data_IF_891835219038
#
_entry.id   IF_891835219038
#
_cell.length_a   1.000
_cell.length_b   1.000
_cell.length_c   1.000
_cell.angle_alpha   90.00
_cell.angle_beta   90.00
_cell.angle_gamma   90.00
#
_symmetry.space_group_name_H-M   'P 1'
#
loop_
_entity.id
_entity.type
_entity.pdbx_description
1 polymer ?
#
# COMPACT_ATOMS: atom_id res chain seq x y z
N UNK A 1 -12.38 15.34 -21.24
CA UNK A 1 -11.83 14.32 -20.62
C UNK A 1 -11.56 15.48 -19.36
N UNK A 2 -11.58 15.10 -18.09
CA UNK A 2 -10.52 16.25 -17.03
C UNK A 2 -8.83 15.56 -17.59
N UNK A 3 -8.38 16.61 -18.32
CA UNK A 3 -7.06 16.36 -18.65
C UNK A 3 -5.95 17.26 -17.26
N UNK A 4 -6.64 17.90 -16.42
CA UNK A 4 -5.83 17.85 -15.33
C UNK A 4 -5.16 16.60 -14.52
N UNK A 5 -3.68 17.22 -14.11
CA UNK A 5 -3.11 15.48 -13.44
C UNK A 5 -4.35 15.39 -11.85
N UNK A 6 -4.39 13.61 -11.40
CA UNK A 6 -5.16 13.37 -10.52
C UNK A 6 -4.11 14.60 -8.94
N UNK A 7 -4.99 14.84 -8.32
CA UNK A 7 -4.60 15.81 -7.04
C UNK A 7 -5.01 14.82 -5.95
N UNK A 8 -4.58 15.36 -4.37
CA UNK A 8 -4.96 14.37 -3.36
C UNK A 8 -5.94 14.12 -3.36
N UNK A 9 -7.27 14.98 -3.57
CA UNK A 9 -9.06 14.64 -3.61
C UNK A 9 -9.09 13.26 -4.39
N UNK A 10 -9.00 13.66 -5.29
CA UNK A 10 -9.17 12.32 -6.29
C UNK A 10 -8.81 11.13 -5.92
N UNK A 11 -7.03 11.15 -5.23
CA UNK A 11 -6.55 9.82 -4.43
C UNK A 11 -7.22 9.37 -3.01
N UNK A 12 -7.90 10.59 -2.46
CA UNK A 12 -8.59 10.73 -0.79
C UNK A 12 -9.85 9.62 -1.53
N UNK A 13 -10.12 9.91 -2.97
CA UNK A 13 -11.44 9.46 -3.11
C UNK A 13 -11.39 8.49 -3.44
N UNK A 14 -10.24 7.83 -4.14
CA UNK A 14 -10.20 6.41 -5.01
C UNK A 14 -9.94 5.41 -3.00
N UNK A 15 -9.44 5.63 -2.53
CA UNK A 15 -9.00 5.22 -1.23
C UNK A 15 -10.30 4.95 -0.35
N UNK A 16 -11.17 5.50 -0.40
CA UNK A 16 -12.01 6.11 0.43
C UNK A 16 -13.45 4.34 0.07
N UNK A 17 -13.21 4.59 -1.39
CA UNK A 17 -14.43 3.80 -2.19
C UNK A 17 -14.20 2.51 -2.32
N UNK A 18 -12.70 1.78 -2.24
CA UNK A 18 -12.08 0.62 -1.89
C UNK A 18 -11.92 -0.21 -1.09
N UNK A 19 -12.35 -1.39 -0.97
CA UNK A 19 -12.40 -1.81 0.54
C UNK A 19 -10.82 -2.34 1.16
N UNK A 20 -10.58 -2.07 2.25
CA UNK A 20 -9.65 -2.54 3.27
C UNK A 20 -9.59 -3.83 2.75
N UNK A 21 -8.30 -4.51 2.82
CA UNK A 21 -6.99 -3.71 2.61
C UNK A 21 -6.41 -3.77 1.23
N UNK A 22 -7.02 -3.29 0.52
CA UNK A 22 -7.19 -3.21 -0.88
C UNK A 22 -5.82 -1.95 -1.48
N UNK A 23 -5.64 -0.91 -0.69
CA UNK A 23 -5.16 -0.08 -0.81
C UNK A 23 -3.89 0.24 -1.34
N UNK A 24 -3.03 -1.32 -1.51
CA UNK A 24 -1.61 -1.49 -1.59
C UNK A 24 -1.93 -1.85 -3.13
N UNK A 25 -3.14 -2.08 -3.72
CA UNK A 25 -3.48 -2.17 -5.73
C UNK A 25 -3.03 -0.85 -6.12
N UNK A 26 -3.96 -0.07 -5.39
CA UNK A 26 -4.12 1.26 -6.13
C UNK A 26 -2.84 1.82 -6.14
N UNK A 27 -1.86 1.88 -4.79
CA UNK A 27 -0.59 2.46 -4.29
C UNK A 27 0.29 1.64 -5.79
N UNK A 28 0.12 0.73 -5.61
CA UNK A 28 1.19 -0.18 -6.61
C UNK A 28 1.14 0.29 -8.44
N UNK A 29 -0.20 0.43 -8.35
CA UNK A 29 -1.01 1.32 -10.21
C UNK A 29 -0.16 2.35 -9.99
N UNK A 30 -0.32 3.56 -8.83
CA UNK A 30 0.07 4.65 -9.15
C UNK A 30 1.57 4.70 -9.41
N UNK A 31 2.41 3.71 -8.74
CA UNK A 31 4.05 3.41 -8.88
C UNK A 31 4.26 2.66 -10.51
N UNK A 32 3.61 1.88 -10.93
CA UNK A 32 3.41 1.21 -11.98
C UNK A 32 3.38 2.61 -13.48
N UNK A 33 2.19 3.05 -13.23
CA UNK A 33 1.87 4.17 -14.00
C UNK A 33 2.53 5.10 -14.51
N UNK A 34 3.33 5.80 -13.67
CA UNK A 34 4.32 7.07 -13.70
C UNK A 34 5.54 6.67 -14.37
N UNK A 35 5.59 4.80 -14.50
CA UNK A 35 6.79 4.14 -14.82
C UNK A 35 6.58 3.76 -16.07
N UNK A 36 5.03 3.88 -16.67
CA UNK A 36 4.75 3.26 -17.89
C UNK A 36 5.48 2.88 -19.49
N UNK A 37 6.17 3.68 -19.17
CA UNK A 37 7.08 3.92 -20.61
C UNK A 37 8.60 3.06 -20.67
N UNK A 38 8.79 2.91 -18.95
CA UNK A 38 9.49 1.94 -19.04
C UNK A 38 9.34 0.62 -18.22
N UNK A 39 8.56 0.38 -18.19
CA UNK A 39 8.21 -0.76 -17.93
C UNK A 39 8.57 -2.29 -18.78
N UNK A 40 9.18 -3.04 -17.68
CA UNK A 40 9.20 -4.57 -17.96
C UNK A 40 7.62 -4.99 -18.73
N UNK A 41 7.84 -6.08 -19.57
CA UNK A 41 6.61 -6.96 -19.30
C UNK A 41 5.82 -7.60 -18.77
N UNK A 42 6.74 -7.91 -17.68
CA UNK A 42 5.97 -8.54 -16.45
C UNK A 42 5.46 -7.28 -15.80
N UNK A 43 5.80 -6.22 -15.48
CA UNK A 43 5.38 -4.73 -15.11
C UNK A 43 4.10 -4.58 -15.69
N UNK A 44 4.20 -4.57 -17.05
CA UNK A 44 2.89 -4.18 -17.56
C UNK A 44 2.00 -4.98 -17.17
N UNK A 45 2.21 -6.49 -17.36
CA UNK A 45 1.21 -7.11 -17.33
C UNK A 45 0.55 -7.60 -15.39
N UNK A 46 1.52 -6.90 -14.63
CA UNK A 46 0.91 -6.53 -13.05
C UNK A 46 0.20 -5.20 -13.31
N UNK A 47 0.18 -4.16 -14.29
CA UNK A 47 -0.41 -2.90 -14.09
C UNK A 47 -2.05 -3.61 -14.42
N UNK A 48 -2.11 -4.34 -15.85
CA UNK A 48 -3.23 -4.46 -16.21
C UNK A 48 -3.81 -5.08 -15.43
N UNK A 49 -3.41 -6.40 -14.93
CA UNK A 49 -3.84 -7.24 -13.81
C UNK A 49 -4.55 -6.31 -12.44
N UNK A 50 -3.51 -5.20 -12.36
CA UNK A 50 -3.95 -4.59 -10.95
C UNK A 50 -5.21 -3.68 -11.43
N UNK A 51 -5.26 -3.25 -12.44
CA UNK A 51 -6.45 -2.34 -13.01
C UNK A 51 -7.95 -2.81 -13.58
N UNK A 52 -7.99 -4.63 -13.66
CA UNK A 52 -9.16 -5.06 -14.18
C UNK A 52 -9.38 -5.70 -12.00
N UNK A 53 -8.27 -5.91 -11.24
CA UNK A 53 -8.40 -5.78 -10.19
C UNK A 53 -9.12 -4.76 -9.44
N UNK A 54 -8.87 -3.40 -10.03
CA UNK A 54 -9.34 -2.69 -8.95
C UNK A 54 -11.13 -2.20 -9.55
N UNK A 55 -10.48 -2.71 -10.74
CA UNK A 55 -12.39 -2.22 -11.37
C UNK A 55 -13.14 -3.21 -10.88
N UNK A 56 -12.83 -4.41 -10.86
CA UNK A 56 -13.87 -5.69 -9.88
C UNK A 56 -14.48 -5.09 -8.28
N UNK A 57 -13.57 -4.13 -8.08
CA UNK A 57 -13.43 -3.93 -6.49
C UNK A 57 -14.52 -2.87 -6.30
N UNK A 58 -14.59 -1.74 -7.11
CA UNK A 58 -15.39 -0.58 -7.05
C UNK A 58 -16.67 -0.13 -8.47
N UNK A 59 -17.82 -1.15 -8.64
CA UNK A 59 -18.51 -0.53 -9.89
C UNK A 59 -18.77 0.68 -10.19
N UNK A 60 -17.77 2.10 -9.28
CA UNK A 60 -18.46 3.31 -9.90
C UNK A 60 -17.22 4.27 -10.13
N UNK A 61 -16.08 3.67 -9.97
CA UNK A 61 -15.00 4.23 -10.87
C UNK A 61 -14.93 4.81 -12.21
N UNK A 62 -15.56 5.25 -12.53
CA UNK A 62 -16.88 6.18 -13.12
C UNK A 62 -17.68 6.21 -14.52
N UNK A 63 -19.05 5.88 -14.39
CA UNK A 63 -19.31 6.42 -15.40
C UNK A 63 -19.91 7.83 -16.18
N UNK A 64 -18.90 8.67 -15.15
CA UNK A 64 -18.56 9.96 -15.84
C UNK A 64 -18.19 10.17 -16.22
N UNK A 65 -17.06 9.80 -16.66
CA UNK A 65 -15.78 10.04 -17.64
C UNK A 65 -15.92 8.90 -18.84
N UNK A 66 -16.68 7.86 -18.44
CA UNK A 66 -17.41 7.07 -19.46
C UNK A 66 -18.62 8.39 -20.69
N UNK A 67 -19.45 9.08 -19.82
CA UNK A 67 -19.90 9.16 -20.56
C UNK A 67 -19.57 10.55 -21.19
N UNK A 68 -18.51 11.36 -20.44
CA UNK A 68 -17.32 12.43 -21.10
C UNK A 68 -16.65 11.93 -22.71
N UNK A 69 -16.25 10.85 -22.45
CA UNK A 69 -15.81 10.05 -23.38
C UNK A 69 -16.54 9.39 -24.98
N UNK A 70 -17.58 9.03 -24.61
CA UNK A 70 -18.95 8.46 -25.46
C UNK A 70 -19.02 10.10 -26.01
N UNK A 71 -19.15 11.22 -25.11
CA UNK A 71 -19.72 12.26 -25.85
C UNK A 71 -18.87 12.87 -26.83
N UNK A 72 -17.40 12.50 -26.80
CA UNK A 72 -16.28 13.05 -27.33
C UNK A 72 -16.23 12.65 -28.68
N UNK A 73 -16.33 11.10 -28.53
CA UNK A 73 -16.40 10.24 -29.36
C UNK A 73 -17.05 10.56 -30.77
N UNK A 74 -18.64 10.72 -30.01
CA UNK A 74 -20.39 11.03 -30.74
C UNK A 74 -20.23 12.41 -31.68
N UNK A 75 -19.46 13.39 -31.27
CA UNK A 75 -18.80 14.33 -31.64
C UNK A 75 -18.34 14.73 -32.80
N UNK A 76 -16.52 13.91 -32.80
CA UNK A 76 -15.98 13.26 -33.43
C UNK A 76 -16.64 12.56 -34.68
N UNK A 77 -17.30 11.67 -34.46
CA UNK A 77 -17.82 10.53 -35.48
C UNK A 77 -18.99 11.30 -36.15
N UNK A 78 -19.40 13.00 -35.89
CA UNK A 78 -20.55 13.19 -36.46
C UNK A 78 -19.70 14.45 -37.48
N UNK A 79 -18.44 14.58 -36.96
CA UNK A 79 -17.57 15.32 -38.17
C UNK A 79 -16.79 14.63 -39.28
N UNK A 80 -16.88 13.69 -39.22
CA UNK A 80 -16.01 12.55 -40.19
C UNK A 80 -16.64 11.94 -41.53
N UNK A 81 -16.02 11.86 -42.44
CA UNK A 81 -16.73 11.63 -43.40
C UNK A 81 -15.89 10.44 -43.92
N UNK A 82 -15.05 9.73 -43.87
CA UNK A 82 -14.32 8.75 -44.07
C UNK A 82 -15.41 7.44 -43.06
N UNK A 83 -16.15 6.32 -43.93
CA UNK A 83 -16.64 5.41 -43.70
C UNK A 83 -16.12 4.48 -42.75
N UNK A 84 -14.93 4.25 -42.85
CA UNK A 84 -14.16 3.11 -42.17
C UNK A 84 -14.24 3.54 -40.54
N UNK A 85 -13.25 5.18 -40.48
CA UNK A 85 -13.29 6.36 -39.21
C UNK A 85 -14.09 5.95 -38.66
N UNK A 86 -15.93 6.08 -38.70
CA UNK A 86 -16.83 6.35 -38.24
C UNK A 86 -17.20 4.57 -37.40
N UNK A 87 -16.59 3.63 -38.51
CA UNK A 87 -16.93 2.51 -37.86
C UNK A 87 -16.60 1.93 -36.54
N UNK A 88 -15.12 2.47 -36.56
CA UNK A 88 -13.96 2.36 -35.70
C UNK A 88 -14.63 2.80 -34.25
N UNK A 89 -15.36 4.47 -33.93
CA UNK A 89 -15.54 5.21 -33.69
C UNK A 89 -17.03 4.88 -33.01
N UNK A 90 -17.67 4.08 -33.69
CA UNK A 90 -19.28 3.71 -33.28
C UNK A 90 -18.84 2.36 -32.52
N UNK A 91 -18.12 0.74 -33.15
CA UNK A 91 -17.55 0.17 -32.34
C UNK A 91 -16.75 0.18 -31.02
N UNK A 92 -16.27 1.54 -30.61
CA UNK A 92 -15.33 1.69 -29.35
C UNK A 92 -16.66 2.59 -28.81
N UNK A 93 -17.64 3.11 -29.38
CA UNK A 93 -18.72 3.24 -28.38
C UNK A 93 -19.68 2.31 -27.94
N UNK A 94 -19.51 1.55 -28.86
CA UNK A 94 -20.39 0.34 -28.40
C UNK A 94 -20.22 -0.91 -27.44
N UNK A 95 -18.71 -0.60 -27.45
CA UNK A 95 -17.89 -1.02 -26.41
C UNK A 95 -18.00 -0.50 -25.18
N UNK A 96 -17.83 0.80 -24.65
CA UNK A 96 -18.12 1.45 -23.79
C UNK A 96 -19.47 1.52 -23.28
N UNK A 97 -20.17 1.86 -24.25
CA UNK A 97 -21.71 1.45 -23.87
C UNK A 97 -22.31 0.49 -23.25
N UNK A 98 -21.81 -0.93 -23.73
CA UNK A 98 -21.91 -2.40 -23.30
C UNK A 98 -21.19 -2.87 -21.86
N UNK A 99 -19.69 -2.52 -21.74
CA UNK A 99 -19.09 -2.26 -20.65
C UNK A 99 -19.68 -2.31 -19.08
N UNK A 100 -19.85 -3.15 -18.17
CA UNK A 100 -20.58 -3.16 -16.90
C UNK A 100 -19.17 -2.25 -15.61
N UNK A 101 -18.16 -2.43 -16.62
CA UNK A 101 -17.22 -2.53 -15.38
C UNK A 101 -16.83 -0.76 -15.58
N UNK A 102 -16.67 -0.07 -14.13
CA UNK A 102 -16.22 0.79 -14.44
C UNK A 102 -14.72 1.13 -14.57
N UNK A 103 -14.22 2.40 -15.16
CA UNK A 103 -12.71 2.20 -15.47
C UNK A 103 -12.25 3.36 -14.37
N UNK A 104 -10.58 2.51 -14.26
CA UNK A 104 -9.50 3.67 -13.59
C UNK A 104 -8.99 4.60 -14.63
N UNK A 105 -9.20 5.85 -14.62
CA UNK A 105 -8.52 6.69 -15.91
C UNK A 105 -6.87 6.70 -15.65
N UNK A 106 -6.33 5.70 -16.38
CA UNK A 106 -5.74 4.91 -16.71
C UNK A 106 -4.66 6.26 -17.66
N UNK A 107 -5.20 6.87 -18.49
CA UNK A 107 -4.16 7.91 -19.22
C UNK A 107 -4.05 9.03 -18.64
N UNK A 108 -4.36 9.46 -17.21
CA UNK A 108 -5.09 10.50 -16.42
C UNK A 108 -3.85 10.00 -15.25
N UNK A 109 -3.72 8.95 -14.97
CA UNK A 109 -2.70 8.39 -13.75
C UNK A 109 -1.05 8.41 -14.60
N UNK A 110 -1.17 7.93 -15.94
CA UNK A 110 -0.13 7.91 -16.58
C UNK A 110 0.87 9.24 -16.64
N UNK A 111 -0.41 10.21 -16.70
CA UNK A 111 0.09 11.80 -17.21
C UNK A 111 0.60 12.42 -16.05
N UNK A 112 -0.15 11.88 -14.71
CA UNK A 112 0.10 12.56 -13.15
C UNK A 112 1.34 12.20 -12.79
N UNK A 113 2.42 13.46 -12.71
CA UNK A 113 3.34 13.00 -11.23
C UNK A 113 3.16 13.25 -10.50
N UNK A 114 3.27 12.55 -9.20
CA UNK A 114 3.29 12.47 -7.90
C UNK A 114 4.73 13.05 -7.99
N UNK A 115 4.54 13.41 -6.51
CA UNK A 115 5.81 14.11 -5.53
C UNK A 115 6.60 12.73 -5.30
N UNK A 116 7.85 12.17 -4.95
CA UNK A 116 7.89 11.54 -4.35
C UNK A 116 7.89 11.86 -2.99
N UNK A 117 7.69 12.69 -1.39
CA UNK A 117 7.38 13.60 -0.90
C UNK A 117 5.78 12.46 -0.62
N UNK A 118 5.00 13.28 -1.52
CA UNK A 118 3.31 13.18 -1.17
C UNK A 118 3.74 11.33 -1.73
N UNK A 119 3.98 10.75 -2.28
CA UNK A 119 3.85 9.39 -1.85
C UNK A 119 4.32 8.66 -0.90
N UNK A 120 5.05 8.87 -0.39
CA UNK A 120 6.08 8.76 0.84
C UNK A 120 5.05 9.04 1.97
N UNK A 121 4.26 10.04 2.36
CA UNK A 121 3.38 10.94 3.53
C UNK A 121 1.80 9.64 2.92
N UNK A 122 1.41 9.68 1.52
CA UNK A 122 0.59 8.74 1.35
C UNK A 122 0.61 7.25 1.72
N UNK A 123 1.90 6.86 1.63
CA UNK A 123 2.19 5.28 1.78
C UNK A 123 2.42 5.01 3.22
N UNK A 124 2.70 5.95 4.11
CA UNK A 124 3.10 6.08 5.56
C UNK A 124 1.75 5.96 6.17
N UNK A 125 1.02 6.90 5.72
CA UNK A 125 -0.42 7.37 6.22
C UNK A 125 -1.19 6.00 5.85
N UNK A 126 -1.32 5.35 5.24
CA UNK A 126 -2.21 4.52 4.59
C UNK A 126 -1.70 3.01 5.22
N UNK A 127 -0.55 3.13 5.15
CA UNK A 127 -0.11 1.61 5.82
C UNK A 127 -0.33 1.59 7.45
N UNK A 128 -0.65 2.63 8.21
CA UNK A 128 -0.69 2.80 9.60
C UNK A 128 -2.31 2.71 10.04
N UNK A 129 -3.17 2.83 8.82
CA UNK A 129 -4.68 2.54 8.84
C UNK A 129 -4.89 0.96 9.10
N UNK A 130 -4.22 0.29 7.98
CA UNK A 130 -4.26 -0.90 7.72
C UNK A 130 -3.97 -1.79 8.65
N UNK A 131 -4.85 -3.00 9.06
CA UNK A 131 -4.46 -3.92 10.02
C UNK A 131 -4.47 -5.36 9.75
N UNK A 132 -4.39 -5.64 8.31
CA UNK A 132 -4.05 -6.47 7.28
C UNK A 132 -2.83 -6.89 6.60
N UNK A 133 -2.19 -6.18 7.00
CA UNK A 133 -0.64 -6.20 6.10
C UNK A 133 -0.22 -7.35 5.15
N UNK A 134 -0.80 -8.74 5.64
CA UNK A 134 -0.57 -9.76 4.99
C UNK A 134 -1.16 -10.18 3.89
N UNK A 135 -2.48 -9.55 3.52
CA UNK A 135 -3.31 -10.06 2.64
C UNK A 135 -2.74 -9.08 1.15
N UNK A 136 -1.39 -8.56 1.60
CA UNK A 136 -1.13 -7.93 -0.29
C UNK A 136 0.39 -7.51 0.10
N UNK A 137 1.24 -8.35 0.77
CA UNK A 137 2.31 -8.88 1.67
C UNK A 137 3.28 -7.64 0.08
N UNK A 138 3.26 -9.06 -1.25
CA UNK A 138 4.36 -9.07 -2.11
C UNK A 138 3.87 -7.50 -2.90
N UNK A 139 2.75 -6.98 -3.24
CA UNK A 139 2.70 -5.13 -3.04
C UNK A 139 3.24 -3.92 -2.47
N UNK A 140 2.92 -4.96 -1.09
CA UNK A 140 3.79 -3.75 -0.01
C UNK A 140 5.42 -4.04 -0.12
N UNK A 141 5.98 -4.77 -0.13
CA UNK A 141 7.72 -5.08 -0.51
C UNK A 141 7.71 -4.03 -2.13
N UNK A 142 6.85 -4.98 -3.10
CA UNK A 142 6.79 -3.72 -4.39
C UNK A 142 6.97 -2.47 -4.13
N UNK A 143 5.87 -2.09 -3.66
CA UNK A 143 5.73 -0.65 -3.50
C UNK A 143 7.34 0.15 -2.43
N UNK A 144 7.66 -0.17 -1.51
CA UNK A 144 8.56 0.08 -0.67
C UNK A 144 10.09 -0.33 -1.99
N UNK A 145 9.81 -0.95 -2.53
CA UNK A 145 11.21 -0.66 -3.50
C UNK A 145 11.26 0.15 -4.79
N UNK A 146 10.11 1.01 -4.37
CA UNK A 146 9.99 1.93 -5.84
C UNK A 146 10.44 3.26 -5.49
N UNK A 147 10.21 3.52 -4.31
CA UNK A 147 10.62 5.46 -3.67
C UNK A 147 11.27 5.01 -2.50
N UNK A 148 11.75 6.03 -2.07
CA UNK A 148 12.27 6.23 -0.91
C UNK A 148 12.30 6.81 -0.16
N UNK A 149 12.14 6.34 1.62
CA UNK A 149 11.36 7.22 2.31
C UNK A 149 12.44 7.29 3.55
N UNK A 150 11.59 8.61 4.08
CA UNK A 150 12.70 9.65 5.30
C UNK A 150 12.59 8.59 6.84
N UNK A 151 13.79 8.06 7.06
CA UNK A 151 13.43 6.70 8.19
C UNK A 151 13.58 8.02 9.61
N UNK A 152 13.27 8.87 9.89
CA UNK A 152 13.34 9.18 11.13
C UNK A 152 14.90 9.49 11.54
N UNK A 153 14.47 9.64 13.12
CA UNK A 153 15.81 9.84 13.84
C UNK A 153 16.08 8.15 14.26
N UNK A 154 16.09 7.42 13.76
CA UNK A 154 16.65 5.83 13.94
C UNK A 154 17.93 6.32 14.14
N UNK A 155 18.15 4.96 15.04
CA UNK A 155 20.06 4.86 15.79
C UNK A 155 20.96 4.90 14.47
N UNK A 156 21.57 5.58 14.34
CA UNK A 156 22.95 5.22 13.31
C UNK A 156 23.97 3.72 13.68
N UNK A 157 23.65 3.82 14.67
CA UNK A 157 24.24 2.05 14.76
C UNK A 157 23.62 0.95 14.53
N UNK A 158 23.67 -0.31 15.06
CA UNK A 158 22.97 -1.57 14.61
C UNK A 158 22.27 -1.52 16.21
N UNK A 159 20.88 -1.80 15.65
CA UNK A 159 19.66 -1.91 17.08
C UNK A 159 19.29 -3.39 16.47
N UNK A 160 18.62 -3.75 17.47
CA UNK A 160 17.49 -5.24 17.97
C UNK A 160 16.21 -4.76 17.56
N UNK A 161 15.54 -5.13 16.42
CA UNK A 161 13.98 -4.86 16.23
C UNK A 161 13.32 -6.64 16.46
N UNK A 162 12.14 -6.89 16.91
CA UNK A 162 11.46 -7.21 17.80
C UNK A 162 9.75 -7.54 17.19
N UNK A 163 9.20 -8.56 17.05
CA UNK A 163 8.03 -9.07 16.42
C UNK A 163 7.28 -10.01 17.05
N UNK A 164 5.99 -10.50 16.90
CA UNK A 164 5.18 -11.47 17.83
C UNK A 164 4.48 -12.01 16.15
N UNK A 165 4.64 -13.10 15.52
CA UNK A 165 3.95 -13.51 14.15
C UNK A 165 5.45 -14.05 13.67
N UNK A 166 5.10 -14.06 12.29
CA UNK A 166 6.28 -14.72 11.33
C UNK A 166 7.71 -14.12 11.05
N UNK A 167 8.06 -14.81 10.30
CA UNK A 167 9.40 -14.09 9.62
C UNK A 167 8.69 -13.33 8.73
N UNK A 168 7.80 -13.80 7.43
CA UNK A 168 7.55 -12.88 6.76
C UNK A 168 6.90 -11.39 6.83
N UNK A 169 6.17 -11.42 7.77
CA UNK A 169 5.89 -9.87 8.09
C UNK A 169 6.66 -8.88 8.53
N UNK A 170 6.02 -7.79 7.89
CA UNK A 170 6.98 -6.22 7.65
C UNK A 170 6.51 -5.34 8.57
N UNK A 171 6.13 -5.73 9.84
CA UNK A 171 5.73 -4.53 10.55
C UNK A 171 6.67 -5.31 12.15
N UNK A 172 7.25 -4.10 12.91
CA UNK A 172 8.26 -4.77 14.05
C UNK A 172 8.53 -3.51 14.99
N UNK A 173 8.86 -3.90 15.86
CA UNK A 173 9.22 -2.85 16.69
C UNK A 173 10.45 -2.61 17.67
N UNK A 174 10.78 -1.23 17.53
CA UNK A 174 11.79 -1.21 18.60
C UNK A 174 12.19 -1.87 19.90
N UNK A 175 10.90 -2.34 20.31
CA UNK A 175 10.68 -2.40 21.97
C UNK A 175 10.16 -3.75 22.01
N UNK A 176 10.89 -4.54 22.52
CA UNK A 176 10.99 -5.79 23.15
C UNK A 176 9.57 -6.20 23.82
N UNK A 177 9.41 -5.23 24.99
CA UNK A 177 8.06 -5.12 25.61
C UNK A 177 6.89 -5.06 25.07
N UNK A 178 6.75 -4.30 23.46
CA UNK A 178 5.62 -4.21 23.29
C UNK A 178 5.69 -5.64 21.79
N UNK A 179 6.29 -6.15 21.29
CA UNK A 179 6.57 -7.43 20.77
C UNK A 179 5.78 -8.36 21.80
N UNK A 180 6.06 -8.22 23.34
CA UNK A 180 5.63 -9.41 24.11
C UNK A 180 4.61 -8.85 24.25
N UNK A 181 3.99 -7.84 24.19
CA UNK A 181 2.04 -7.63 24.25
C UNK A 181 1.14 -7.90 23.29
N UNK A 182 2.06 -7.92 21.94
CA UNK A 182 1.66 -8.40 20.95
C UNK A 182 1.58 -9.87 21.21
N UNK A 183 3.01 -10.49 21.47
CA UNK A 183 2.68 -12.29 21.67
C UNK A 183 1.60 -12.57 22.68
N UNK A 184 1.49 -12.36 23.54
CA UNK A 184 0.64 -12.59 25.13
C UNK A 184 -0.97 -12.33 24.01
N UNK A 185 -0.97 -11.15 23.40
CA UNK A 185 -2.17 -10.65 22.78
C UNK A 185 -2.60 -12.15 21.81
N UNK A 186 -1.94 -12.35 20.90
CA UNK A 186 -2.22 -13.01 19.70
C UNK A 186 -2.69 -14.90 19.74
N UNK A 187 -1.58 -14.98 21.77
CA UNK A 187 -2.08 -16.41 22.12
C UNK A 187 -3.59 -16.93 22.40
N UNK A 188 -4.06 -15.45 23.13
CA UNK A 188 -5.48 -15.38 23.31
C UNK A 188 -6.42 -15.38 22.04
N UNK A 189 -5.94 -14.93 20.90
CA UNK A 189 -7.09 -15.06 19.94
C UNK A 189 -6.77 -15.31 18.94
N UNK A 190 -5.41 -16.01 18.47
CA UNK A 190 -5.38 -17.57 16.78
C UNK A 190 -4.58 -18.49 17.53
N UNK A 191 -5.07 -19.12 18.88
CA UNK A 191 -4.05 -20.56 19.09
C UNK A 191 -2.88 -20.77 19.09
N UNK A 192 -1.97 -19.61 18.80
CA UNK A 192 -0.67 -19.61 18.53
C UNK A 192 -0.28 -20.00 17.38
N UNK A 193 -0.62 -20.73 16.64
CA UNK A 193 -0.28 -20.57 15.14
C UNK A 193 -0.07 -19.68 14.63
N UNK A 194 1.36 -19.59 14.06
CA UNK A 194 2.26 -18.53 13.76
C UNK A 194 2.37 -17.43 14.84
N UNK A 195 2.37 -17.39 15.64
CA UNK A 195 2.99 -16.50 16.97
C UNK A 195 4.46 -16.78 17.26
N UNK A 196 5.01 -16.65 16.85
CA UNK A 196 6.61 -16.43 17.25
C UNK A 196 6.63 -15.41 17.62
N UNK A 197 7.86 -15.55 18.84
CA UNK A 197 8.57 -14.31 19.47
C UNK A 197 10.05 -14.40 18.58
N UNK A 198 10.35 -13.35 17.71
CA UNK A 198 11.50 -12.85 16.95
C UNK A 198 11.98 -12.47 16.82
N UNK A 199 13.20 -12.06 16.55
CA UNK A 199 14.08 -10.64 16.87
C UNK A 199 15.05 -11.04 15.88
N UNK A 200 15.08 -9.52 15.10
CA UNK A 200 16.50 -9.35 14.38
C UNK A 200 17.49 -8.24 14.68
N UNK A 201 19.09 -8.49 13.83
CA UNK A 201 19.71 -7.08 14.29
C UNK A 201 19.69 -6.70 13.40
N UNK A 202 19.37 -5.43 12.80
CA UNK A 202 19.56 -4.43 11.87
C UNK A 202 20.33 -3.09 11.90
N UNK A 203 20.16 -2.40 11.21
CA UNK A 203 21.11 -1.08 11.00
C UNK A 203 19.83 -0.09 10.01
N UNK A 204 20.22 1.31 10.41
CA UNK A 204 19.11 1.84 9.58
C UNK A 204 18.72 1.53 8.12
N UNK A 205 19.58 1.48 7.10
CA UNK A 205 19.95 1.21 6.60
C UNK A 205 18.68 -0.21 5.51
N UNK A 206 18.65 -1.30 6.63
CA UNK A 206 17.75 -1.65 6.31
C UNK A 206 16.06 -1.48 6.54
N UNK A 207 15.92 -0.70 7.06
CA UNK A 207 14.20 -0.04 7.41
C UNK A 207 14.01 0.65 6.05
N UNK A 208 12.54 0.32 6.42
CA UNK A 208 12.03 1.14 4.99
C UNK A 208 11.87 2.68 5.92
N UNK A 209 10.74 2.43 6.61
CA UNK A 209 10.40 3.54 7.11
C UNK A 209 10.28 3.24 8.90
N UNK A 210 10.11 4.47 9.85
CA UNK A 210 9.38 4.23 11.23
C UNK A 210 8.82 5.05 11.05
N UNK A 211 7.79 4.01 12.21
CA UNK A 211 6.16 5.16 12.54
C UNK A 211 5.91 5.00 14.08
N UNK A 212 5.65 6.24 14.97
CA UNK A 212 5.46 6.15 16.13
C UNK A 212 4.22 6.56 16.49
N UNK A 213 3.21 6.80 15.56
CA UNK A 213 1.54 7.29 15.93
C UNK A 213 0.93 6.61 16.92
N UNK A 214 1.54 5.50 17.08
CA UNK A 214 0.53 4.51 18.13
C UNK A 214 1.22 4.41 18.97
N UNK A 215 2.30 5.02 19.61
CA UNK A 215 3.46 4.32 20.55
C UNK A 215 3.76 2.84 20.59
N UNK A 216 3.75 2.66 19.32
CA UNK A 216 4.80 1.32 19.05
C UNK A 216 6.02 1.14 18.43
N UNK A 217 6.61 1.98 18.42
CA UNK A 217 7.87 2.71 17.55
C UNK A 217 7.67 1.40 16.72
N UNK A 218 7.29 1.60 15.89
CA UNK A 218 7.19 0.64 14.28
C UNK A 218 8.11 0.92 13.35
N UNK A 219 8.85 -0.31 13.18
CA UNK A 219 9.91 -0.18 11.65
C UNK A 219 9.15 -1.44 11.07
N UNK A 220 8.95 -0.38 9.79
CA UNK A 220 8.75 -1.33 8.48
C UNK A 220 10.23 -1.29 8.21
N UNK A 221 10.27 -3.06 8.04
CA UNK A 221 11.00 -3.76 7.82
C UNK A 221 11.03 -5.18 6.82
N UNK A 222 11.38 -5.28 5.60
CA UNK A 222 11.63 -6.02 4.55
C UNK A 222 12.41 -7.27 5.14
N UNK A 223 11.79 -8.36 5.42
CA UNK A 223 12.39 -9.25 6.52
C UNK A 223 13.58 -10.19 5.25
N UNK A 224 14.90 -10.05 5.93
CA UNK A 224 15.62 -11.38 5.31
C UNK A 224 15.92 -12.63 6.05
N UNK A 225 15.16 -13.75 5.74
CA UNK A 225 14.88 -14.79 6.91
C UNK A 225 16.09 -15.40 7.45
N UNK A 226 17.00 -15.19 6.76
CA UNK A 226 18.61 -15.67 7.60
C UNK A 226 18.88 -15.20 8.56
N UNK A 227 18.38 -13.68 8.76
CA UNK A 227 18.78 -12.48 9.87
C UNK A 227 17.71 -12.96 10.96
N UNK A 228 16.72 -13.43 11.09
CA UNK A 228 15.57 -13.47 12.09
C UNK A 228 15.83 -15.23 12.92
N UNK A 229 15.83 -14.65 14.02
CA UNK A 229 16.47 -15.33 15.22
C UNK A 229 14.80 -15.47 16.13
N UNK A 230 14.55 -16.96 16.57
CA UNK A 230 13.83 -17.10 17.52
C UNK A 230 13.63 -16.92 18.98
N UNK A 231 13.17 -15.93 20.05
CA UNK A 231 13.26 -15.83 21.39
C UNK A 231 13.07 -16.87 22.10
N UNK A 232 13.98 -17.19 22.56
CA UNK A 232 13.36 -18.17 23.79
C UNK A 232 12.33 -18.40 24.95
N UNK A 233 11.89 -19.04 25.00
CA UNK A 233 10.58 -19.07 26.59
C UNK A 233 11.24 -18.32 27.73
N UNK A 234 12.67 -18.70 28.27
CA UNK A 234 13.02 -18.04 29.45
C UNK A 234 13.40 -16.28 29.17
N UNK A 235 13.97 -16.04 27.90
CA UNK A 235 14.05 -14.77 27.40
C UNK A 235 12.70 -13.97 27.59
N UNK A 236 11.98 -14.86 26.79
CA UNK A 236 10.02 -13.63 26.82
C UNK A 236 9.70 -13.26 28.16
N UNK A 237 10.26 -14.61 29.06
CA UNK A 237 9.97 -14.23 30.53
C UNK A 237 10.42 -13.20 31.28
N UNK A 238 11.66 -12.77 31.13
CA UNK A 238 12.41 -11.59 31.66
C UNK A 238 11.61 -10.22 31.11
N UNK A 239 10.86 -10.23 30.15
CA UNK A 239 11.10 -8.95 29.56
C UNK A 239 9.67 -8.64 30.13
N UNK A 240 9.80 -6.94 30.62
CA UNK A 240 8.65 -6.43 31.49
C UNK A 240 7.34 -6.76 30.69
N UNK A 241 6.22 -6.99 31.15
CA UNK A 241 4.59 -7.20 30.59
C UNK A 241 4.57 -5.63 30.97
N UNK A 242 3.72 -4.67 29.76
CA UNK A 242 2.72 -3.57 29.72
C UNK A 242 1.33 -4.17 29.30
N UNK A 243 0.86 -3.28 29.89
CA UNK A 243 -0.69 -3.91 29.43
C UNK A 243 -1.28 -3.26 27.75
N UNK A 244 -0.80 -1.71 27.72
CA UNK A 244 -0.92 -1.77 26.17
C UNK A 244 0.44 -1.09 26.20
N UNK A 245 1.01 -0.62 24.49
CA UNK A 245 2.00 0.20 24.08
C UNK A 245 1.10 1.75 23.95
N UNK A 246 -0.41 1.80 23.92
CA UNK A 246 -0.55 3.29 23.95
C UNK A 246 -0.49 3.80 25.52
N UNK A 247 -0.63 3.04 26.53
CA UNK A 247 -0.51 3.65 28.20
C UNK A 247 0.78 3.71 28.79
N UNK A 248 1.82 3.75 27.64
CA UNK A 248 3.11 4.22 28.03
C UNK A 248 3.43 5.79 28.49
N UNK A 249 3.18 6.53 27.91
CA UNK A 249 2.57 8.15 27.78
C UNK A 249 1.97 8.76 29.65
N UNK A 250 1.26 7.93 30.18
CA UNK A 250 1.50 8.02 31.74
C UNK A 250 2.32 7.93 32.44
N UNK A 251 3.16 7.17 32.46
CA UNK A 251 4.01 6.52 32.51
C UNK A 251 5.69 7.29 32.83
N UNK A 252 5.67 8.14 31.51
CA UNK A 252 6.53 8.69 31.08
C UNK A 252 7.05 10.42 31.22
N UNK A 253 5.79 11.19 31.25
CA UNK A 253 5.24 12.52 31.59
C UNK A 253 5.51 13.38 30.28
N UNK A 254 5.41 12.59 29.13
CA UNK A 254 4.85 13.49 27.86
C UNK A 254 4.01 13.89 27.43
N UNK A 255 3.44 14.89 27.96
CA UNK A 255 1.73 15.38 27.37
C UNK A 255 2.01 16.50 25.97
#
# INVERSE_FOLDING_TARGET
MNTNPYNTEDLEKIFLRIPEPTVPLVLQLILLASDYEKLSSVDRDNLINGIEAINNLDPNFTLQARNKIITALKVKMKKEKKSLARAVFQNRINELEQSKYPILDFERMISTKFSERFLEETIKFEWGKITSHHKYINQWKYIFSKISFYKGDLPDDSFYIYRAGTKNGLSWTMENSIAKWFYNKNLVTNKGKYNYFIKSYVNKSNIVFFLNHKNENEVVYVPDSEKIEYVSLDEIEEIPTINSPRNKRIAKGEL
#
